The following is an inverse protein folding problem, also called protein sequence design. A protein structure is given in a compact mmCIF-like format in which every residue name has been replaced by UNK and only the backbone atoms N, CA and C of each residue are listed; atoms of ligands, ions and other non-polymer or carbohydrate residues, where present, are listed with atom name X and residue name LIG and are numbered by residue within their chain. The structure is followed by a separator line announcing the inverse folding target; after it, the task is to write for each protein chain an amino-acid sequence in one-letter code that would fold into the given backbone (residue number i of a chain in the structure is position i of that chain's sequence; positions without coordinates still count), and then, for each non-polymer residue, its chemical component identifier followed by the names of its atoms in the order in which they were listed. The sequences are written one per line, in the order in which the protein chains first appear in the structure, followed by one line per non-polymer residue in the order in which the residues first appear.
data_IF_790997234115
#
_entry.id   IF_790997234115
#
_cell.length_a   1.000
_cell.length_b   1.000
_cell.length_c   1.000
_cell.angle_alpha   90.00
_cell.angle_beta   90.00
_cell.angle_gamma   90.00
#
_symmetry.space_group_name_H-M   'P 1'
#
loop_
_entity.id
_entity.type
_entity.pdbx_description
1 polymer ?
#
# COMPACT_ATOMS: atom_id res chain seq x y z
N UNK A 1 -78.71 12.40 -18.74
CA UNK A 1 -76.95 13.25 -19.57
C UNK A 1 -76.04 12.00 -18.85
N UNK A 2 -75.01 11.34 -19.65
CA UNK A 2 -74.31 10.85 -19.20
C UNK A 2 -74.12 9.70 -18.35
N UNK A 3 -73.00 8.67 -18.35
CA UNK A 3 -72.35 8.07 -19.73
C UNK A 3 -72.49 6.36 -19.30
N UNK A 4 -72.54 5.31 -19.72
CA UNK A 4 -71.54 4.02 -20.88
C UNK A 4 -70.66 3.57 -19.85
N UNK A 5 -70.78 2.14 -19.88
CA UNK A 5 -70.06 0.74 -20.29
C UNK A 5 -68.95 0.46 -19.34
N UNK A 6 -68.83 -0.72 -19.36
CA UNK A 6 -68.82 -2.35 -20.29
C UNK A 6 -68.26 -3.12 -18.70
N UNK A 7 -68.92 -4.39 -19.02
CA UNK A 7 -68.81 -5.37 -19.31
C UNK A 7 -67.71 -6.54 -19.10
N UNK A 8 -67.83 -7.61 -18.10
CA UNK A 8 -67.38 -8.89 -18.96
C UNK A 8 -65.75 -8.82 -18.68
N UNK A 9 -65.52 -10.26 -17.56
CA UNK A 9 -65.55 -11.51 -17.79
C UNK A 9 -64.12 -12.27 -18.13
N UNK A 10 -63.51 -13.01 -17.70
CA UNK A 10 -62.61 -13.79 -17.96
C UNK A 10 -61.79 -14.94 -17.00
N UNK A 11 -62.95 -15.93 -16.94
CA UNK A 11 -62.44 -17.33 -16.53
C UNK A 11 -62.24 -17.99 -17.90
N UNK A 12 -60.64 -18.47 -17.75
CA UNK A 12 -60.18 -19.68 -18.46
C UNK A 12 -58.71 -19.93 -17.44
N UNK A 13 -59.19 -20.53 -16.71
CA UNK A 13 -57.70 -21.51 -16.37
C UNK A 13 -58.16 -22.64 -16.41
N UNK A 14 -56.74 -23.61 -16.36
CA UNK A 14 -56.79 -25.03 -17.33
C UNK A 14 -56.17 -25.23 -18.44
N UNK A 15 -55.10 -25.45 -18.91
CA UNK A 15 -54.36 -25.99 -19.66
C UNK A 15 -52.92 -25.39 -19.77
N UNK A 16 -52.11 -25.86 -19.49
CA UNK A 16 -50.47 -25.98 -20.02
C UNK A 16 -49.45 -26.94 -18.72
N UNK A 17 -49.89 -28.21 -18.65
CA UNK A 17 -49.38 -28.89 -18.00
C UNK A 17 -49.00 -30.11 -19.25
N UNK A 18 -47.29 -30.37 -19.02
CA UNK A 18 -46.96 -30.74 -19.73
C UNK A 18 -45.49 -30.93 -20.97
N UNK A 19 -44.72 -31.34 -20.85
CA UNK A 19 -43.57 -31.48 -21.86
C UNK A 19 -42.28 -30.31 -21.77
N UNK A 20 -41.78 -30.72 -20.65
CA UNK A 20 -40.21 -30.02 -20.63
C UNK A 20 -39.62 -30.69 -20.05
N UNK A 21 -39.30 -32.14 -19.92
CA UNK A 21 -38.40 -32.96 -19.13
C UNK A 21 -37.58 -33.94 -20.06
N UNK A 22 -36.87 -33.08 -20.37
CA UNK A 22 -35.50 -34.43 -21.81
C UNK A 22 -34.31 -33.24 -22.21
N UNK A 23 -33.80 -32.18 -21.54
CA UNK A 23 -32.89 -31.99 -22.39
C UNK A 23 -31.14 -31.71 -21.34
N UNK A 24 -30.12 -31.85 -21.49
CA UNK A 24 -29.28 -31.21 -20.71
C UNK A 24 -28.41 -31.92 -19.67
N UNK A 25 -27.71 -33.11 -19.45
CA UNK A 25 -26.58 -33.80 -18.98
C UNK A 25 -25.35 -33.89 -19.62
N UNK A 26 -24.76 -32.91 -20.58
CA UNK A 26 -23.52 -32.99 -20.69
C UNK A 26 -22.79 -32.00 -20.34
N UNK A 27 -22.19 -31.80 -18.83
CA UNK A 27 -21.98 -30.63 -18.61
C UNK A 27 -20.43 -31.12 -19.65
N UNK A 28 -19.60 -29.89 -19.73
CA UNK A 28 -17.76 -30.20 -19.90
C UNK A 28 -17.35 -30.36 -18.87
N UNK A 29 -16.24 -31.54 -18.85
CA UNK A 29 -15.07 -31.16 -17.37
C UNK A 29 -14.49 -30.01 -17.38
N UNK A 30 -14.62 -29.01 -16.80
CA UNK A 30 -13.81 -28.12 -16.89
C UNK A 30 -12.62 -28.10 -16.11
N UNK A 31 -11.59 -28.62 -17.04
CA UNK A 31 -10.07 -28.83 -16.89
C UNK A 31 -9.86 -27.52 -16.08
N UNK A 32 -9.44 -27.48 -14.83
CA UNK A 32 -9.45 -26.33 -13.83
C UNK A 32 -7.33 -25.55 -14.38
N UNK A 33 -7.61 -24.80 -15.07
CA UNK A 33 -6.37 -24.82 -14.98
C UNK A 33 -5.52 -23.97 -14.19
N UNK A 34 -4.11 -24.48 -13.73
CA UNK A 34 -3.49 -24.51 -12.59
C UNK A 34 -3.44 -22.45 -12.37
N UNK A 35 -3.86 -22.84 -10.87
CA UNK A 35 -3.91 -21.47 -10.46
C UNK A 35 -2.05 -21.08 -10.31
N UNK A 36 -2.04 -19.23 -10.75
CA UNK A 36 -0.80 -18.49 -10.83
C UNK A 36 -0.17 -18.84 -9.90
N UNK A 37 0.81 -19.00 -9.24
CA UNK A 37 1.78 -19.14 -8.02
C UNK A 37 1.93 -17.49 -8.13
N UNK A 38 1.54 -17.54 -6.73
CA UNK A 38 1.59 -16.10 -6.39
C UNK A 38 2.82 -15.97 -6.56
N UNK A 39 3.25 -14.77 -6.60
CA UNK A 39 4.54 -14.28 -7.05
C UNK A 39 4.82 -13.87 -5.38
N UNK A 40 5.60 -14.70 -4.74
CA UNK A 40 6.17 -14.22 -3.89
C UNK A 40 6.80 -12.52 -2.94
N UNK A 41 6.58 -12.62 -2.49
CA UNK A 41 7.35 -10.50 -1.96
C UNK A 41 8.34 -11.05 -1.25
N UNK A 42 9.41 -10.81 -1.75
CA UNK A 42 10.72 -10.64 -0.90
C UNK A 42 10.40 -9.22 -0.11
N UNK A 43 10.89 -9.36 1.26
CA UNK A 43 11.32 -8.43 1.93
C UNK A 43 12.22 -8.77 2.65
N UNK A 44 12.59 -7.14 3.27
CA UNK A 44 14.36 -6.94 3.93
C UNK A 44 13.82 -6.12 4.91
N UNK A 45 13.75 -6.69 6.27
CA UNK A 45 13.69 -5.97 7.15
C UNK A 45 14.69 -6.23 8.14
N UNK A 46 15.27 -4.67 8.61
CA UNK A 46 16.74 -4.42 9.30
C UNK A 46 16.65 -4.37 10.79
N UNK A 47 16.93 -4.75 11.79
CA UNK A 47 17.27 -5.02 13.01
C UNK A 47 17.02 -3.19 14.02
N UNK A 48 16.87 -3.54 15.20
CA UNK A 48 16.86 -2.09 16.01
C UNK A 48 16.28 -0.90 15.15
N UNK A 49 16.80 0.04 15.03
CA UNK A 49 15.68 1.48 14.47
C UNK A 49 15.59 1.14 13.10
N UNK A 50 16.77 0.10 12.31
CA UNK A 50 17.00 0.33 10.88
C UNK A 50 18.37 0.17 10.26
N UNK A 51 18.21 0.01 9.02
CA UNK A 51 19.61 0.71 7.97
C UNK A 51 20.00 1.97 8.42
N UNK A 52 20.74 2.67 8.95
CA UNK A 52 21.19 4.30 8.84
C UNK A 52 22.05 4.57 7.67
N UNK A 53 21.53 4.68 6.51
CA UNK A 53 21.95 5.32 5.57
C UNK A 53 22.34 7.03 4.65
N UNK A 54 23.76 7.05 4.95
CA UNK A 54 24.09 8.09 4.85
C UNK A 54 24.70 8.32 2.89
N UNK A 55 24.77 8.95 2.21
CA UNK A 55 25.72 9.02 0.91
C UNK A 55 27.20 7.94 0.93
N UNK A 56 27.63 8.27 1.77
CA UNK A 56 29.02 6.96 1.94
C UNK A 56 28.89 5.82 2.12
N UNK A 57 27.38 5.43 2.72
CA UNK A 57 26.79 4.60 2.93
C UNK A 57 25.53 3.59 2.62
N UNK A 58 25.80 3.70 1.18
CA UNK A 58 24.27 3.39 0.48
C UNK A 58 24.36 1.50 0.36
N UNK A 59 25.78 1.03 0.54
CA UNK A 59 26.07 -0.06 0.67
C UNK A 59 25.14 -0.76 1.55
N UNK A 60 24.96 -0.25 2.65
CA UNK A 60 24.00 -0.91 4.07
C UNK A 60 22.77 -1.00 3.48
N UNK A 61 22.17 -0.96 2.25
CA UNK A 61 21.28 -1.35 1.52
C UNK A 61 20.96 -2.02 0.46
N UNK A 62 22.20 -2.63 0.45
CA UNK A 62 22.88 -3.35 -1.09
C UNK A 62 21.87 -4.95 -1.57
N UNK A 63 21.02 -5.11 0.10
CA UNK A 63 19.99 -6.54 -0.21
C UNK A 63 18.11 -5.79 -0.90
N UNK A 64 18.34 -4.47 -1.15
CA UNK A 64 17.02 -4.36 -1.73
C UNK A 64 17.44 -3.63 -3.44
N UNK A 65 16.54 -3.67 -3.88
CA UNK A 65 16.49 -3.05 -5.45
C UNK A 65 17.45 -1.92 -5.89
N UNK A 66 18.11 -1.98 -6.99
CA UNK A 66 18.88 -0.91 -7.68
C UNK A 66 18.02 0.43 -7.43
N UNK A 67 16.90 0.12 -8.26
CA UNK A 67 16.27 1.15 -8.70
C UNK A 67 15.80 2.14 -7.04
N UNK A 68 15.36 1.08 -6.00
CA UNK A 68 15.40 1.88 -4.80
C UNK A 68 16.68 2.50 -4.35
N UNK A 69 17.62 1.93 -4.35
CA UNK A 69 19.07 2.49 -3.97
C UNK A 69 19.65 3.62 -4.54
N UNK A 70 19.33 3.97 -6.02
CA UNK A 70 19.07 5.41 -6.59
C UNK A 70 18.48 6.16 -6.13
N UNK A 71 16.77 5.74 -5.75
CA UNK A 71 16.21 6.48 -4.87
C UNK A 71 16.49 7.26 -3.81
N UNK A 72 16.97 6.45 -2.12
CA UNK A 72 17.39 6.79 -1.50
C UNK A 72 18.62 7.45 -1.69
N UNK A 73 19.44 7.10 -2.43
CA UNK A 73 21.03 8.37 -3.16
C UNK A 73 20.58 9.60 -3.83
N UNK A 74 19.91 9.71 -4.33
CA UNK A 74 18.66 10.58 -4.78
C UNK A 74 18.17 11.95 -3.88
N UNK A 75 17.68 10.92 -2.50
CA UNK A 75 17.01 12.54 -1.96
C UNK A 75 17.71 12.56 -0.64
N UNK A 76 18.66 11.73 -0.18
CA UNK A 76 20.36 12.02 0.49
C UNK A 76 21.10 12.98 0.02
N UNK A 77 21.20 13.06 -1.60
CA UNK A 77 21.56 13.94 -2.38
C UNK A 77 20.79 15.49 -1.99
N UNK A 78 19.36 15.56 -2.41
CA UNK A 78 18.84 16.62 -2.09
C UNK A 78 18.93 17.12 -1.04
N UNK A 79 19.22 16.56 0.29
CA UNK A 79 19.14 16.95 1.60
C UNK A 79 20.94 17.56 2.07
N UNK A 80 22.00 16.82 1.14
CA UNK A 80 23.22 17.20 1.16
C UNK A 80 23.04 18.57 0.70
N UNK A 81 22.60 18.59 -0.59
CA UNK A 81 22.79 20.19 -1.39
C UNK A 81 22.12 21.58 -0.25
N UNK A 82 20.91 20.86 0.57
CA UNK A 82 20.49 21.96 1.36
C UNK A 82 20.95 22.06 2.61
N UNK A 83 22.54 21.16 2.73
CA UNK A 83 22.95 21.83 3.76
C UNK A 83 24.10 22.55 3.56
N UNK A 84 23.73 23.16 1.91
CA UNK A 84 24.78 24.07 1.91
C UNK A 84 24.48 25.72 2.28
N UNK A 85 25.61 26.55 2.61
CA UNK A 85 26.59 26.17 2.36
C UNK A 85 27.59 25.79 3.11
N UNK A 86 27.08 25.14 4.33
CA UNK A 86 27.57 24.52 5.68
C UNK A 86 28.64 23.82 5.90
N UNK A 87 29.72 23.32 5.28
CA UNK A 87 30.25 22.07 4.92
C UNK A 87 30.30 20.95 5.82
N UNK A 88 30.64 21.49 7.59
CA UNK A 88 30.41 20.70 8.20
C UNK A 88 28.84 19.93 8.44
N UNK A 89 27.84 19.78 7.75
CA UNK A 89 26.40 20.16 7.99
C UNK A 89 26.49 18.56 6.70
N UNK A 90 26.92 18.33 5.85
CA UNK A 90 26.91 17.53 4.52
C UNK A 90 26.62 16.30 5.35
N UNK A 91 27.54 15.80 6.22
CA UNK A 91 27.54 14.70 6.93
C UNK A 91 25.93 14.49 7.41
N UNK A 92 25.67 14.73 7.75
CA UNK A 92 23.82 14.81 8.11
C UNK A 92 23.61 14.23 7.98
N UNK A 93 22.81 14.79 6.28
CA UNK A 93 21.98 13.98 5.58
C UNK A 93 22.02 12.17 5.38
N UNK A 94 20.48 11.73 6.14
CA UNK A 94 20.75 10.40 6.66
C UNK A 94 19.65 10.16 6.66
N UNK A 95 18.97 8.69 5.88
CA UNK A 95 18.22 8.41 5.49
C UNK A 95 17.69 6.86 6.53
N UNK A 96 17.13 6.26 7.48
CA UNK A 96 16.82 5.09 8.12
C UNK A 96 15.66 4.35 7.38
N UNK A 97 16.06 3.19 7.07
CA UNK A 97 15.03 2.75 5.99
C UNK A 97 14.99 0.78 7.33
N UNK A 98 13.69 0.97 7.39
CA UNK A 98 13.36 0.18 8.03
C UNK A 98 13.01 -1.49 7.61
N UNK A 99 12.36 -1.37 6.78
CA UNK A 99 11.77 -2.42 5.31
C UNK A 99 11.71 -1.99 4.39
N UNK A 100 11.99 -2.92 3.90
CA UNK A 100 11.64 -2.85 2.18
C UNK A 100 11.08 -4.25 1.60
N UNK A 101 10.32 -4.18 0.63
CA UNK A 101 9.33 -4.93 -0.08
C UNK A 101 9.98 -4.85 -1.53
N UNK A 102 9.93 -5.93 -2.41
CA UNK A 102 9.95 -6.20 -4.05
C UNK A 102 8.50 -5.52 -4.35
N UNK A 103 6.92 -5.95 -3.70
CA UNK A 103 6.19 -5.55 -4.36
C UNK A 103 5.80 -3.83 -4.14
N UNK A 104 6.91 -3.01 -3.80
CA UNK A 104 6.96 -1.77 -4.18
C UNK A 104 6.48 -0.66 -3.35
N UNK A 105 6.82 -1.40 -1.43
CA UNK A 105 6.70 -0.25 -0.35
C UNK A 105 8.53 -0.69 0.71
N UNK A 106 8.23 0.40 0.96
CA UNK A 106 9.29 0.55 2.01
C UNK A 106 9.22 1.56 3.42
N UNK A 107 9.48 0.95 4.56
CA UNK A 107 9.79 1.78 5.58
C UNK A 107 10.64 2.72 5.88
N UNK A 108 10.73 4.04 5.96
CA UNK A 108 11.59 4.72 5.88
C UNK A 108 11.17 5.36 7.28
N UNK A 109 11.91 4.72 8.42
CA UNK A 109 11.65 5.41 9.90
C UNK A 109 12.19 6.98 10.24
N UNK A 110 13.12 7.36 9.64
CA UNK A 110 13.31 8.89 9.66
C UNK A 110 14.49 9.04 8.53
N UNK A 111 14.35 10.35 7.77
CA UNK A 111 14.95 11.07 7.07
C UNK A 111 15.01 12.53 7.53
N UNK A 112 16.12 13.26 7.07
CA UNK A 112 16.96 14.16 7.76
C UNK A 112 18.33 14.51 8.09
N UNK A 113 18.83 15.47 8.52
CA UNK A 113 19.69 16.38 8.76
C UNK A 113 19.85 16.01 10.64
N UNK A 114 20.85 14.87 10.76
CA UNK A 114 20.78 14.12 12.38
C UNK A 114 22.59 15.17 12.45
N UNK A 115 22.77 14.58 13.73
CA UNK A 115 24.59 15.47 14.04
C UNK A 115 25.32 14.94 12.81
N UNK A 116 26.04 16.35 12.77
CA UNK A 116 25.92 17.30 13.72
C UNK A 116 25.45 18.37 13.42
N UNK A 117 24.49 18.59 12.81
CA UNK A 117 23.58 19.62 12.59
C UNK A 117 22.19 18.86 12.22
N UNK A 118 21.50 18.86 13.67
CA UNK A 118 20.42 18.21 13.33
C UNK A 118 19.38 19.40 13.10
N UNK A 119 18.19 18.90 12.45
CA UNK A 119 16.99 19.79 11.79
C UNK A 119 15.97 18.90 11.60
N UNK A 120 15.95 17.80 12.03
CA UNK A 120 14.42 16.94 12.93
C UNK A 120 14.18 16.06 11.74
N UNK A 121 13.29 15.12 11.72
CA UNK A 121 13.12 14.03 10.42
C UNK A 121 12.03 13.58 11.00
N UNK A 122 11.06 12.83 9.66
CA UNK A 122 10.14 12.05 9.63
C UNK A 122 9.95 10.83 9.20
N UNK A 123 8.82 10.34 9.96
CA UNK A 123 8.79 8.63 9.56
C UNK A 123 8.11 8.93 8.04
N UNK A 124 8.69 8.12 6.76
CA UNK A 124 7.93 8.16 5.54
C UNK A 124 7.60 6.57 5.16
N UNK A 125 6.65 6.24 4.75
CA UNK A 125 6.10 5.45 3.52
C UNK A 125 6.74 5.53 2.18
N UNK A 126 7.62 5.11 1.40
CA UNK A 126 8.03 5.11 0.52
C UNK A 126 7.32 4.20 -0.58
N UNK A 127 6.61 4.69 -1.63
CA UNK A 127 5.92 3.56 -2.87
C UNK A 127 6.26 3.98 -3.91
N UNK A 128 6.61 2.43 -4.88
CA UNK A 128 6.84 2.57 -6.20
C UNK A 128 6.02 2.87 -7.23
N UNK A 129 6.04 3.37 -7.99
CA UNK A 129 5.21 3.93 -9.31
C UNK A 129 5.87 3.55 -10.61
N UNK A 130 5.24 3.54 -11.67
CA UNK A 130 5.94 3.02 -13.15
C UNK A 130 6.56 4.59 -13.10
N UNK A 131 6.48 5.85 -12.23
CA UNK A 131 7.48 6.77 -12.82
C UNK A 131 8.74 6.41 -11.46
N UNK A 132 9.15 5.25 -10.82
CA UNK A 132 9.98 5.05 -10.00
C UNK A 132 9.45 4.85 -8.73
N UNK A 133 10.50 5.34 -7.51
CA UNK A 133 10.11 5.63 -6.02
C UNK A 133 10.29 6.82 -5.76
N UNK A 134 8.37 7.16 -4.90
CA UNK A 134 8.56 8.47 -4.06
C UNK A 134 7.78 8.12 -2.88
N UNK A 135 8.00 9.11 -2.44
CA UNK A 135 7.36 9.60 -0.93
C UNK A 135 6.22 10.40 -1.09
N UNK A 136 5.19 10.00 -1.47
CA UNK A 136 3.46 10.40 -1.19
C UNK A 136 3.77 11.68 0.12
N UNK A 137 3.34 12.90 0.34
CA UNK A 137 3.40 14.05 1.54
C UNK A 137 2.48 13.27 2.06
N UNK A 138 1.08 12.70 1.82
CA UNK A 138 -0.32 12.01 3.05
C UNK A 138 0.98 11.01 3.48
N UNK A 139 1.57 10.16 3.07
CA UNK A 139 2.16 9.02 4.07
C UNK A 139 3.50 9.30 4.18
N UNK A 140 3.96 10.64 4.74
CA UNK A 140 4.91 10.96 5.42
C UNK A 140 4.29 12.17 7.10
N UNK A 141 4.72 11.77 8.09
CA UNK A 141 4.43 12.01 9.42
C UNK A 141 5.33 11.99 10.18
N UNK A 142 5.03 12.41 11.72
CA UNK A 142 5.87 12.58 12.81
C UNK A 142 5.29 11.77 14.35
N UNK A 143 4.06 11.11 13.91
CA UNK A 143 3.20 10.13 14.51
C UNK A 143 2.77 9.08 13.47
N UNK A 144 1.63 8.07 14.08
CA UNK A 144 1.40 7.30 13.43
C UNK A 144 0.17 7.42 12.26
N UNK A 145 0.25 7.07 11.07
CA UNK A 145 -0.48 7.34 10.32
C UNK A 145 -2.01 7.10 10.66
N UNK A 146 -3.04 8.13 9.81
CA UNK A 146 -4.83 7.70 9.96
C UNK A 146 -4.51 6.29 8.90
N UNK A 147 -5.65 5.50 9.27
CA UNK A 147 -6.05 4.30 8.81
C UNK A 147 -6.62 4.18 7.64
N UNK A 148 -7.33 4.72 7.28
CA UNK A 148 -8.14 5.58 6.02
C UNK A 148 -7.41 5.63 5.07
N UNK A 149 -5.68 6.69 5.22
CA UNK A 149 -4.95 6.83 4.46
C UNK A 149 -3.89 5.83 3.88
N UNK A 150 -3.52 5.08 4.99
CA UNK A 150 -3.34 3.40 4.53
C UNK A 150 -3.88 3.02 3.69
N UNK A 151 -4.96 2.57 4.16
CA UNK A 151 -5.89 1.88 3.31
C UNK A 151 -5.77 2.01 1.88
N UNK A 152 -6.12 3.81 1.92
CA UNK A 152 -7.19 4.18 0.46
C UNK A 152 -5.54 3.98 -0.29
N UNK A 153 -3.93 3.90 -0.22
CA UNK A 153 -2.95 3.45 -0.85
C UNK A 153 -3.01 2.00 -1.05
N UNK A 154 -3.35 1.29 -0.09
CA UNK A 154 -3.22 -0.38 -0.21
C UNK A 154 -1.90 -1.12 0.61
N UNK A 155 -1.55 0.28 1.70
CA UNK A 155 -0.66 -0.41 1.81
C UNK A 155 -0.32 -1.51 3.26
N UNK A 156 0.32 -2.53 2.67
CA UNK A 156 0.61 -3.83 3.26
C UNK A 156 1.20 -3.33 4.48
N UNK A 157 0.33 -4.92 5.91
CA UNK A 157 0.97 -4.44 7.12
C UNK A 157 1.95 -4.69 7.55
N UNK A 158 2.82 -5.27 6.75
CA UNK A 158 4.33 -5.43 7.10
C UNK A 158 5.10 -4.32 6.68
N UNK A 159 4.51 -3.21 6.36
CA UNK A 159 5.55 -1.65 6.68
C UNK A 159 4.79 -1.01 6.84
N UNK A 160 3.78 -0.77 8.04
CA UNK A 160 3.20 -0.23 8.73
C UNK A 160 3.65 -0.44 10.36
N UNK A 161 4.43 1.16 10.76
CA UNK A 161 4.83 1.11 12.05
C UNK A 161 4.10 0.85 12.89
N UNK A 162 4.75 -0.64 13.64
CA UNK A 162 4.02 -1.21 14.55
C UNK A 162 2.85 -1.85 14.47
N UNK A 163 2.46 -1.95 13.46
CA UNK A 163 1.01 -2.55 12.82
C UNK A 163 0.11 -1.49 13.36
N UNK A 164 0.21 -0.10 13.82
CA UNK A 164 -0.79 0.28 14.52
C UNK A 164 -1.31 1.63 13.46
N UNK A 165 -2.17 2.21 13.86
CA UNK A 165 -2.37 3.67 13.21
C UNK A 165 -4.00 3.95 13.54
N UNK A 166 -3.90 5.61 13.36
CA UNK A 166 -4.66 6.31 13.71
C UNK A 166 -6.61 5.63 13.54
N UNK A 167 -7.43 5.71 13.86
CA UNK A 167 -8.91 5.79 13.33
C UNK A 167 -9.41 6.92 14.21
N UNK A 168 -9.92 8.13 13.74
CA UNK A 168 -9.96 9.34 14.38
C UNK A 168 -8.38 10.10 15.49
N UNK A 169 -8.89 9.41 16.48
CA UNK A 169 -8.17 10.03 17.29
C UNK A 169 -7.94 8.95 18.32
N UNK A 170 -8.30 7.68 17.84
CA UNK A 170 -8.06 6.14 18.80
C UNK A 170 -6.99 5.47 17.73
N UNK A 171 -5.63 5.13 18.47
CA UNK A 171 -4.39 4.15 18.19
C UNK A 171 -5.27 2.70 17.98
N UNK A 172 -5.55 2.09 16.79
CA UNK A 172 -5.99 0.67 17.17
C UNK A 172 -5.18 0.02 15.74
N UNK A 173 -5.03 -1.28 15.63
CA UNK A 173 -4.69 -2.52 15.26
C UNK A 173 -4.68 -2.00 13.65
N UNK A 174 -3.90 -1.88 12.73
CA UNK A 174 -4.13 -1.85 11.16
C UNK A 174 -4.88 -3.41 10.34
N UNK A 175 -4.14 -4.00 10.60
CA UNK A 175 -4.83 -5.16 10.15
C UNK A 175 -6.05 -5.75 10.73
N UNK A 176 -6.33 -5.49 11.76
CA UNK A 176 -7.94 -5.08 12.40
C UNK A 176 -9.28 -4.03 11.69
N UNK A 177 -8.68 -3.26 11.79
CA UNK A 177 -9.18 -1.89 11.20
C UNK A 177 -9.58 -2.24 9.08
N UNK A 178 -8.35 -2.99 8.77
CA UNK A 178 -8.43 -3.17 7.17
C UNK A 178 -9.51 -4.55 6.91
N UNK A 179 -9.41 -5.61 7.70
CA UNK A 179 -10.08 -6.50 7.82
C UNK A 179 -11.69 -5.89 8.09
N UNK A 180 -12.18 -4.71 8.42
CA UNK A 180 -13.54 -4.52 9.35
C UNK A 180 -14.35 -3.50 8.09
N UNK A 181 -13.23 -3.43 6.98
CA UNK A 181 -13.36 -2.01 6.42
C UNK A 181 -13.02 -2.20 4.79
#
# INVERSE_FOLDING_TARGET
MRRIASALACTLACTLAGTLMALGLLAPAATAAPAPAAESVRTVTYKGFGATVTLDHLDRISRTSPAFQHFVERRLTRLWKSNDPRPKCRAAATMIIKTWRSDGYALVSDMGNFAPCPAGGWVQIAVRTDAGWRTPVRLGAQEPFGCRVLGSFEVPVAVVPDGKCFAGNELVSYEDWIAAH
#
